data_IF_597136613366
#
_entry.id   IF_597136613366
#
_cell.length_a   1.000
_cell.length_b   1.000
_cell.length_c   1.000
_cell.angle_alpha   90.00
_cell.angle_beta   90.00
_cell.angle_gamma   90.00
#
_symmetry.space_group_name_H-M   'P 1'
#
loop_
_entity.id
_entity.type
_entity.pdbx_description
1 polymer ?
#
# COMPACT_ATOMS: atom_id res chain seq x y z
N UNK A 1 -13.35 -21.03 -6.19
CA UNK A 1 -13.08 -20.44 -4.73
C UNK A 1 -14.62 -20.55 -4.64
N UNK A 2 -14.91 -20.38 -3.08
CA UNK A 2 -16.03 -20.20 -2.60
C UNK A 2 -15.94 -18.72 -1.96
N UNK A 3 -17.64 -18.60 -2.02
CA UNK A 3 -17.94 -17.08 -1.40
C UNK A 3 -17.03 -16.82 -0.03
N UNK A 4 -16.98 -17.56 0.61
CA UNK A 4 -15.93 -17.22 2.09
C UNK A 4 -14.48 -17.40 1.21
N UNK A 5 -13.71 -17.84 0.44
CA UNK A 5 -12.56 -17.59 -0.21
C UNK A 5 -11.70 -16.70 -1.45
N UNK A 6 -13.24 -16.63 -1.93
CA UNK A 6 -12.98 -15.17 -2.81
C UNK A 6 -11.93 -13.84 -2.09
N UNK A 7 -12.80 -13.51 -1.23
CA UNK A 7 -11.66 -12.85 -0.58
C UNK A 7 -10.18 -12.74 -0.07
N UNK A 8 -10.17 -13.62 -0.01
CA UNK A 8 -8.63 -13.87 0.50
C UNK A 8 -7.51 -14.63 -0.96
N UNK A 9 -8.37 -14.71 -1.80
CA UNK A 9 -7.37 -15.08 -3.07
C UNK A 9 -7.12 -13.62 -3.70
N UNK A 10 -8.39 -12.59 -3.68
CA UNK A 10 -8.14 -11.56 -4.57
C UNK A 10 -6.87 -10.44 -3.69
N UNK A 11 -6.92 -10.91 -1.90
CA UNK A 11 -6.24 -9.97 -1.32
C UNK A 11 -4.78 -10.83 -1.17
N UNK A 12 -4.64 -12.07 -1.38
CA UNK A 12 -3.33 -12.43 -1.80
C UNK A 12 -2.77 -12.58 -2.86
N UNK A 13 -3.37 -11.71 -3.93
CA UNK A 13 -2.72 -11.07 -5.17
C UNK A 13 -2.31 -9.97 -5.31
N UNK A 14 -3.01 -9.44 -4.49
CA UNK A 14 -2.63 -7.60 -4.31
C UNK A 14 -1.45 -8.30 -3.03
N UNK A 15 -1.11 -9.07 -2.23
CA UNK A 15 -0.24 -8.46 -1.17
C UNK A 15 0.52 -9.15 -1.77
N UNK A 16 0.91 -10.14 -2.45
CA UNK A 16 2.23 -10.69 -3.12
C UNK A 16 2.67 -9.70 -4.68
N UNK A 17 1.67 -8.96 -4.97
CA UNK A 17 2.12 -8.22 -6.03
C UNK A 17 2.25 -8.61 -7.40
N UNK A 18 1.47 -9.82 -7.62
CA UNK A 18 1.13 -10.33 -8.88
C UNK A 18 -0.11 -9.69 -9.38
N UNK A 19 -1.19 -8.53 -9.10
CA UNK A 19 -1.74 -7.57 -9.65
C UNK A 19 -1.89 -6.75 -8.88
N UNK A 20 -1.83 -5.08 -9.45
CA UNK A 20 -2.46 -4.01 -8.71
C UNK A 20 -3.54 -3.81 -8.95
N UNK A 21 -4.49 -3.00 -7.29
CA UNK A 21 -5.38 -2.68 -7.56
C UNK A 21 -5.55 -1.13 -7.60
N UNK A 22 -6.30 0.01 -8.31
CA UNK A 22 -5.98 1.32 -8.59
C UNK A 22 -7.37 1.80 -7.76
N UNK A 23 -7.37 3.38 -7.77
CA UNK A 23 -8.89 3.85 -7.39
C UNK A 23 -9.64 3.64 -7.43
N UNK A 24 -10.35 3.69 -8.79
CA UNK A 24 -11.30 3.03 -9.88
C UNK A 24 -11.70 1.62 -9.88
N UNK A 25 -10.99 0.72 -8.56
CA UNK A 25 -11.34 -0.54 -8.49
C UNK A 25 -10.98 -1.59 -9.77
N UNK A 26 -10.12 -1.09 -10.76
CA UNK A 26 -9.63 -1.71 -11.64
C UNK A 26 -8.03 -2.56 -11.67
N UNK A 27 -8.14 -3.94 -11.78
CA UNK A 27 -6.55 -4.66 -11.87
C UNK A 27 -6.07 -4.56 -12.97
N UNK A 28 -5.17 -4.68 -12.48
CA UNK A 28 -3.72 -4.27 -13.61
C UNK A 28 -2.30 -5.53 -13.28
N UNK A 29 -2.51 -6.57 -14.08
CA UNK A 29 -1.04 -7.43 -14.01
C UNK A 29 0.16 -6.98 -13.63
N UNK A 30 0.82 -7.09 -12.60
CA UNK A 30 2.72 -6.72 -12.66
C UNK A 30 2.89 -7.29 -13.33
N UNK A 31 4.23 -7.48 -14.02
CA UNK A 31 5.74 -7.58 -14.46
C UNK A 31 5.68 -8.95 -14.11
N UNK A 32 5.83 -9.53 -12.70
CA UNK A 32 5.81 -10.46 -11.87
C UNK A 32 4.77 -11.55 -11.94
N UNK A 33 3.65 -11.02 -12.08
CA UNK A 33 2.37 -11.71 -12.33
C UNK A 33 2.08 -12.56 -13.74
N UNK A 34 2.22 -11.60 -14.68
CA UNK A 34 2.56 -12.06 -16.60
C UNK A 34 3.46 -12.65 -16.38
N UNK A 35 4.97 -12.78 -15.90
CA UNK A 35 6.61 -13.38 -16.14
C UNK A 35 5.99 -15.05 -15.55
N UNK A 36 5.26 -15.09 -14.46
CA UNK A 36 4.61 -16.09 -13.45
C UNK A 36 3.54 -16.75 -14.43
N UNK A 37 2.53 -16.22 -15.25
CA UNK A 37 1.63 -16.87 -15.80
C UNK A 37 2.40 -17.63 -16.70
N UNK A 38 3.37 -16.42 -17.70
CA UNK A 38 3.95 -17.22 -18.93
C UNK A 38 4.60 -18.36 -18.57
N UNK A 39 5.67 -18.36 -17.85
CA UNK A 39 6.76 -19.29 -17.47
C UNK A 39 5.66 -20.20 -17.09
N UNK A 40 4.84 -20.75 -16.49
CA UNK A 40 4.13 -22.29 -16.36
C UNK A 40 3.09 -22.59 -17.35
N UNK A 41 2.91 -21.72 -18.14
CA UNK A 41 2.14 -21.37 -19.63
C UNK A 41 3.17 -22.45 -20.59
N UNK A 42 4.39 -22.30 -20.82
CA UNK A 42 5.59 -22.33 -21.29
C UNK A 42 5.63 -23.58 -20.73
N UNK A 43 5.74 -24.25 -19.64
CA UNK A 43 6.01 -25.62 -19.00
C UNK A 43 4.71 -26.51 -19.55
N UNK A 44 3.99 -26.22 -20.37
CA UNK A 44 2.64 -26.26 -20.23
C UNK A 44 1.08 -26.70 -19.21
N UNK A 45 2.03 -26.19 -18.08
CA UNK A 45 0.99 -25.73 -17.37
C UNK A 45 0.18 -24.49 -17.45
N UNK A 46 -1.54 -24.88 -17.69
CA UNK A 46 -2.51 -23.46 -17.48
C UNK A 46 -3.36 -23.29 -15.92
N UNK A 47 -2.31 -23.08 -15.10
CA UNK A 47 -2.55 -23.17 -14.05
C UNK A 47 -3.60 -21.84 -14.11
N UNK A 48 -3.46 -20.90 -14.85
CA UNK A 48 -4.07 -19.43 -14.97
C UNK A 48 -5.34 -19.81 -15.16
N UNK A 49 -6.02 -20.96 -15.60
CA UNK A 49 -7.22 -21.15 -16.26
C UNK A 49 -7.96 -21.65 -15.14
N UNK A 50 -9.39 -22.06 -14.85
CA UNK A 50 -9.78 -22.07 -13.67
C UNK A 50 -10.22 -23.77 -13.69
N UNK A 51 -10.24 -24.30 -14.56
CA UNK A 51 -10.63 -25.70 -14.66
C UNK A 51 -9.60 -26.73 -13.54
N UNK A 52 -8.63 -26.21 -13.47
CA UNK A 52 -8.30 -27.52 -11.95
C UNK A 52 -8.39 -27.09 -10.67
N UNK A 53 -9.32 -25.92 -10.41
CA UNK A 53 -9.59 -25.19 -9.36
C UNK A 53 -10.91 -25.57 -9.33
N UNK A 54 -11.76 -25.35 -10.01
CA UNK A 54 -12.47 -25.76 -10.36
C UNK A 54 -13.04 -27.53 -9.65
N UNK A 55 -12.18 -28.80 -10.52
CA UNK A 55 -12.43 -29.64 -10.30
C UNK A 55 -11.83 -30.28 -8.89
N UNK A 56 -11.21 -29.24 -8.24
CA UNK A 56 -10.45 -29.60 -6.74
C UNK A 56 -11.96 -28.98 -5.86
N UNK A 57 -12.33 -27.72 -6.39
CA UNK A 57 -13.69 -27.58 -5.86
C UNK A 57 -14.88 -28.43 -5.66
N UNK A 58 -14.84 -29.23 -6.69
CA UNK A 58 -16.00 -30.16 -6.90
C UNK A 58 -15.73 -31.54 -6.46
N UNK A 59 -14.48 -31.96 -6.16
CA UNK A 59 -13.96 -33.05 -5.42
C UNK A 59 -14.10 -32.74 -4.06
N UNK A 60 -14.14 -31.55 -3.46
CA UNK A 60 -14.49 -31.20 -1.77
C UNK A 60 -15.80 -31.15 -1.89
N UNK A 61 -16.49 -30.51 -2.56
CA UNK A 61 -17.90 -30.70 -2.56
C UNK A 61 -18.45 -32.66 -2.61
N UNK A 62 -17.89 -33.21 -3.36
CA UNK A 62 -17.92 -34.52 -3.02
C UNK A 62 -17.88 -35.31 -1.89
N UNK A 63 -16.78 -34.71 -1.48
CA UNK A 63 -16.20 -35.35 0.19
C UNK A 63 -17.20 -34.84 1.12
N UNK A 64 -18.14 -33.73 0.93
CA UNK A 64 -18.82 -32.86 1.89
C UNK A 64 -19.98 -33.30 1.76
N UNK A 65 -20.56 -34.29 0.55
CA UNK A 65 -21.80 -35.02 0.33
C UNK A 65 -21.71 -36.28 0.88
N UNK A 66 -20.46 -37.06 1.24
CA UNK A 66 -20.56 -38.34 1.18
C UNK A 66 -20.05 -39.12 0.18
N UNK A 67 -20.12 -38.65 -1.38
CA UNK A 67 -19.98 -39.35 -2.53
C UNK A 67 -18.39 -39.87 -2.75
N UNK A 68 -17.71 -39.22 -2.37
CA UNK A 68 -16.20 -39.77 -2.21
C UNK A 68 -14.99 -39.92 -0.68
N UNK A 69 -14.83 -40.50 -1.05
CA UNK A 69 -13.67 -40.76 0.33
C UNK A 69 -12.65 -39.41 0.73
N UNK A 70 -12.24 -38.94 1.83
CA UNK A 70 -11.69 -37.45 1.81
C UNK A 70 -10.14 -37.98 1.31
N UNK A 71 -9.97 -39.32 2.23
CA UNK A 71 -8.35 -40.22 1.69
C UNK A 71 -8.21 -40.45 0.29
N UNK A 72 -9.04 -40.84 -0.48
CA UNK A 72 -8.47 -41.12 -1.94
C UNK A 72 -8.50 -39.96 -2.77
N UNK A 73 -9.46 -38.46 -2.40
CA UNK A 73 -9.18 -37.50 -3.08
C UNK A 73 -7.56 -37.14 -2.74
N UNK A 74 -7.53 -37.17 -1.79
CA UNK A 74 -6.15 -36.22 -0.97
C UNK A 74 -4.48 -37.28 -1.98
N UNK A 75 -5.13 -38.36 -1.86
CA UNK A 75 -3.82 -39.29 -2.23
C UNK A 75 -3.67 -38.96 -3.60
N UNK A 76 -4.81 -38.96 -4.38
CA UNK A 76 -4.74 -38.52 -5.61
C UNK A 76 -4.35 -37.31 -6.32
N UNK A 77 -5.05 -36.17 -5.26
CA UNK A 77 -4.29 -34.85 -5.66
C UNK A 77 -2.87 -34.35 -5.22
N UNK A 78 -2.38 -34.96 -4.06
CA UNK A 78 -0.91 -35.26 -4.28
C UNK A 78 -0.26 -35.99 -4.78
N UNK A 79 -0.70 -36.91 -5.69
CA UNK A 79 0.08 -37.74 -6.78
C UNK A 79 0.03 -36.95 -7.92
N UNK A 80 -1.38 -36.12 -8.53
CA UNK A 80 -1.00 -35.39 -9.32
C UNK A 80 0.40 -34.14 -9.43
N UNK A 81 -0.39 -33.66 -8.08
CA UNK A 81 1.13 -32.67 -7.77
C UNK A 81 2.33 -32.75 -7.69
N UNK A 82 2.63 -34.08 -7.35
CA UNK A 82 4.01 -34.37 -7.15
C UNK A 82 4.34 -34.59 -8.66
N UNK A 83 3.66 -35.12 -9.33
CA UNK A 83 4.20 -35.22 -10.68
C UNK A 83 4.22 -34.00 -11.44
N UNK A 84 3.66 -32.86 -11.34
CA UNK A 84 3.69 -31.23 -12.11
C UNK A 84 4.84 -30.58 -10.92
N UNK A 85 5.01 -31.08 -9.90
CA UNK A 85 6.35 -30.05 -8.97
C UNK A 85 7.67 -30.95 -9.85
N UNK A 86 7.30 -32.43 -9.95
CA UNK A 86 8.75 -32.89 -10.62
C UNK A 86 9.03 -32.33 -12.15
N UNK A 87 8.00 -32.40 -12.87
CA UNK A 87 8.22 -31.66 -14.31
C UNK A 87 8.39 -30.32 -14.19
N UNK A 88 7.21 -29.75 -13.49
CA UNK A 88 8.09 -27.98 -13.19
C UNK A 88 9.43 -27.74 -12.79
N UNK A 89 9.93 -28.73 -11.67
CA UNK A 89 11.28 -28.61 -11.42
C UNK A 89 12.18 -28.68 -12.50
N UNK A 90 12.73 -29.63 -13.58
CA UNK A 90 13.33 -29.93 -14.42
C UNK A 90 13.10 -28.82 -15.58
N UNK A 91 11.47 -28.18 -15.78
CA UNK A 91 11.66 -26.62 -16.69
C UNK A 91 11.80 -25.70 -16.10
N UNK A 92 12.37 -25.60 -15.27
CA UNK A 92 12.79 -24.41 -14.21
C UNK A 92 13.29 -23.47 -14.75
N UNK A 93 14.21 -23.73 -16.21
CA UNK A 93 15.00 -22.68 -17.37
C UNK A 93 13.85 -21.65 -17.83
N UNK A 94 12.54 -22.18 -17.94
CA UNK A 94 11.28 -21.42 -18.90
C UNK A 94 10.94 -20.41 -17.53
N UNK A 95 11.09 -20.29 -16.31
CA UNK A 95 10.66 -19.61 -15.03
C UNK A 95 11.45 -18.39 -15.46
N UNK A 96 13.02 -19.11 -15.21
CA UNK A 96 13.82 -17.47 -15.99
C UNK A 96 13.48 -16.98 -17.08
N UNK A 97 13.36 -17.81 -18.38
CA UNK A 97 13.43 -17.06 -19.23
C UNK A 97 11.86 -16.31 -19.70
N UNK A 98 10.71 -16.72 -18.83
CA UNK A 98 9.46 -15.59 -18.67
C UNK A 98 10.19 -14.28 -17.50
N UNK A 99 10.95 -14.54 -16.95
CA UNK A 99 11.45 -13.50 -16.24
C UNK A 99 12.42 -12.65 -16.38
N UNK A 100 13.34 -13.33 -17.48
CA UNK A 100 13.67 -11.94 -18.50
C UNK A 100 13.37 -11.40 -19.00
N UNK A 101 12.21 -11.98 -19.66
CA UNK A 101 10.99 -11.23 -20.83
C UNK A 101 10.67 -10.30 -20.04
N UNK A 102 9.75 -10.01 -18.98
CA UNK A 102 9.69 -8.72 -17.95
C UNK A 102 10.16 -8.03 -17.13
N UNK A 103 11.48 -8.74 -17.38
CA UNK A 103 12.20 -7.98 -16.01
C UNK A 103 13.90 -7.74 -16.78
N UNK A 104 13.71 -7.87 -18.05
CA UNK A 104 14.95 -7.71 -18.73
C UNK A 104 15.63 -6.31 -18.54
N UNK A 105 16.88 -6.51 -18.48
CA UNK A 105 17.68 -5.51 -18.35
C UNK A 105 17.53 -5.00 -16.69
N UNK A 106 17.62 -5.23 -15.48
CA UNK A 106 18.71 -4.78 -14.31
C UNK A 106 19.96 -5.06 -14.72
N UNK A 107 20.44 -5.88 -15.47
CA UNK A 107 21.73 -6.52 -16.12
C UNK A 107 22.05 -6.68 -17.78
N UNK A 108 22.02 -5.07 -18.27
CA UNK A 108 22.39 -5.62 -19.73
C UNK A 108 24.12 -5.41 -19.72
N UNK A 109 24.77 -5.89 -18.76
CA UNK A 109 25.96 -5.96 -18.35
C UNK A 109 27.07 -6.98 -17.93
N UNK A 110 26.73 -7.76 -18.97
CA UNK A 110 27.90 -8.59 -18.58
C UNK A 110 28.75 -9.75 -20.48
N UNK A 111 28.23 -9.15 -21.12
CA UNK A 111 29.13 -9.40 -22.28
C UNK A 111 28.56 -8.03 -23.63
N UNK A 112 29.62 -7.40 -24.12
CA UNK A 112 29.61 -5.86 -24.36
C UNK A 112 29.52 -4.91 -24.31
N UNK A 113 29.69 -4.35 -23.35
CA UNK A 113 30.59 -2.97 -22.36
C UNK A 113 31.70 -3.11 -22.19
N UNK A 114 32.71 -2.74 -22.94
CA UNK A 114 33.77 -2.49 -22.62
C UNK A 114 33.94 -0.80 -22.95
N UNK A 115 32.68 0.12 -23.27
CA UNK A 115 32.28 1.27 -23.73
C UNK A 115 30.93 2.33 -22.89
N UNK A 116 30.49 1.89 -21.65
CA UNK A 116 29.46 2.64 -21.07
C UNK A 116 29.55 3.04 -19.63
N UNK A 117 31.26 3.20 -18.86
CA UNK A 117 30.77 3.55 -17.57
C UNK A 117 30.64 5.05 -17.97
N UNK A 118 29.13 5.21 -17.46
CA UNK A 118 28.88 6.96 -17.21
C UNK A 118 29.88 7.59 -17.48
N UNK A 119 30.34 8.62 -17.59
CA UNK A 119 30.89 9.99 -17.29
C UNK A 119 30.83 10.45 -15.89
N UNK A 120 32.32 10.41 -15.67
CA UNK A 120 32.51 10.81 -13.99
C UNK A 120 31.95 12.41 -14.04
N UNK A 121 30.89 12.31 -12.54
CA UNK A 121 30.99 13.55 -12.78
C UNK A 121 31.45 14.28 -11.43
N UNK A 122 31.43 13.48 -10.22
CA UNK A 122 32.25 13.56 -9.09
C UNK A 122 31.90 12.65 -8.08
N UNK A 123 32.88 12.97 -6.84
CA UNK A 123 32.58 11.97 -5.99
C UNK A 123 31.64 11.77 -4.81
N UNK A 124 30.57 10.61 -4.30
CA UNK A 124 29.60 10.99 -3.87
C UNK A 124 29.19 11.58 -2.31
N UNK A 125 28.79 12.52 -2.48
CA UNK A 125 28.78 13.53 -1.31
C UNK A 125 28.08 12.69 -0.18
N UNK A 126 27.17 11.09 -0.14
CA UNK A 126 27.17 10.52 1.12
C UNK A 126 27.63 9.66 1.70
N UNK A 127 28.50 8.99 0.61
CA UNK A 127 29.15 7.28 0.98
C UNK A 127 30.83 7.69 0.75
N UNK A 128 30.62 8.68 -0.04
CA UNK A 128 32.34 9.62 -0.21
C UNK A 128 33.58 8.20 -0.65
N UNK A 129 32.91 6.86 -0.72
CA UNK A 129 33.75 5.76 -1.40
C UNK A 129 33.70 5.75 -2.89
N UNK A 130 32.74 6.30 -3.79
CA UNK A 130 32.21 5.51 -4.99
C UNK A 130 31.64 7.34 -5.92
N UNK A 131 32.17 6.91 -7.15
CA UNK A 131 31.66 8.81 -7.82
C UNK A 131 30.32 8.05 -7.96
N UNK A 132 29.93 9.48 -8.69
CA UNK A 132 28.85 9.45 -9.39
C UNK A 132 28.46 9.83 -11.21
N UNK A 133 28.02 9.59 -11.56
CA UNK A 133 27.73 9.26 -13.00
C UNK A 133 27.18 9.60 -13.76
N UNK A 134 26.56 10.28 -14.55
CA UNK A 134 25.80 10.21 -15.50
C UNK A 134 25.40 9.29 -16.17
N UNK A 135 23.84 9.47 -16.52
CA UNK A 135 23.22 7.90 -16.78
C UNK A 135 22.09 8.64 -18.03
N UNK A 136 21.91 7.69 -18.69
CA UNK A 136 20.70 8.04 -19.58
C UNK A 136 19.47 6.53 -19.29
N UNK A 137 18.65 7.22 -18.71
CA UNK A 137 17.66 5.81 -18.08
C UNK A 137 16.77 5.42 -19.68
N UNK A 138 16.36 4.09 -19.58
CA UNK A 138 15.65 3.77 -20.53
C UNK A 138 14.17 4.49 -21.04
N UNK A 139 13.46 5.42 -20.21
CA UNK A 139 12.09 6.50 -20.35
C UNK A 139 13.31 7.54 -20.92
N UNK A 140 14.12 7.61 -21.25
CA UNK A 140 15.11 8.83 -21.96
C UNK A 140 15.10 9.97 -21.16
N UNK A 141 15.08 9.80 -19.72
CA UNK A 141 15.62 11.40 -19.30
C UNK A 141 17.06 10.41 -18.45
N UNK A 142 17.11 11.69 -18.38
CA UNK A 142 18.63 11.63 -17.56
C UNK A 142 18.46 11.55 -15.90
N UNK A 143 19.85 11.13 -15.77
CA UNK A 143 20.26 11.17 -14.21
C UNK A 143 21.63 10.95 -13.78
N UNK A 144 21.97 11.57 -12.55
CA UNK A 144 23.58 11.62 -11.71
C UNK A 144 23.39 10.43 -10.83
N UNK A 145 23.85 9.07 -10.75
CA UNK A 145 23.71 8.14 -9.99
C UNK A 145 24.89 7.74 -9.40
N UNK A 146 25.00 7.13 -8.13
CA UNK A 146 26.19 6.77 -7.46
C UNK A 146 26.44 5.25 -7.62
N UNK A 147 28.00 5.20 -8.11
CA UNK A 147 28.45 3.29 -8.52
C UNK A 147 27.81 2.48 -7.64
N UNK A 148 27.91 2.92 -5.91
CA UNK A 148 28.33 1.85 -5.66
C UNK A 148 26.56 1.64 -5.34
N UNK A 149 25.34 1.88 -6.01
CA UNK A 149 23.94 1.60 -5.74
C UNK A 149 24.33 -0.02 -5.96
N UNK A 150 23.14 -1.17 -5.03
CA UNK A 150 22.32 -0.71 -4.06
C UNK A 150 22.88 -0.17 -2.63
N UNK A 151 24.35 -0.06 -2.62
CA UNK A 151 24.48 0.05 -1.10
C UNK A 151 24.35 1.69 -0.93
N UNK A 152 24.59 2.26 -2.00
CA UNK A 152 24.50 3.85 -1.46
C UNK A 152 23.29 4.63 -2.74
N UNK A 153 22.03 4.72 -2.45
CA UNK A 153 21.28 5.10 -3.25
C UNK A 153 21.31 6.82 -3.44
N UNK A 154 22.13 7.60 -3.46
CA UNK A 154 22.30 9.11 -3.94
C UNK A 154 22.38 8.89 -5.25
N UNK A 155 21.37 9.92 -5.62
CA UNK A 155 20.86 10.48 -6.98
C UNK A 155 20.36 11.70 -7.12
N UNK A 156 20.64 12.39 -8.24
CA UNK A 156 20.85 14.00 -8.61
C UNK A 156 19.65 13.44 -10.11
N UNK A 157 18.66 13.78 -9.71
CA UNK A 157 17.61 13.79 -10.62
C UNK A 157 17.35 15.16 -11.72
N UNK A 158 17.61 14.94 -12.78
CA UNK A 158 17.69 16.10 -13.64
C UNK A 158 16.42 16.65 -14.37
N UNK A 159 16.52 17.96 -15.17
CA UNK A 159 15.12 18.18 -15.45
C UNK A 159 14.69 17.14 -16.74
N UNK A 160 13.15 17.31 -16.92
CA UNK A 160 12.90 15.83 -17.64
C UNK A 160 13.11 16.80 -19.51
N UNK A 161 13.25 18.28 -19.76
CA UNK A 161 13.12 18.88 -20.98
C UNK A 161 14.94 18.59 -21.42
N UNK A 162 15.41 17.45 -20.45
CA UNK A 162 16.97 17.27 -21.50
C UNK A 162 16.71 16.29 -22.61
N UNK A 163 17.11 17.07 -23.75
CA UNK A 163 17.46 15.82 -24.99
C UNK A 163 18.54 15.30 -25.04
N UNK A 164 19.69 16.20 -24.63
CA UNK A 164 21.24 15.63 -24.80
C UNK A 164 21.55 16.28 -23.12
N UNK A 165 22.92 15.43 -22.71
CA UNK A 165 23.49 15.97 -21.68
C UNK A 165 25.20 15.22 -21.94
N UNK A 166 26.31 15.77 -21.42
CA UNK A 166 27.69 15.48 -21.93
C UNK A 166 28.22 16.30 -20.78
N UNK A 167 29.18 15.23 -20.11
CA UNK A 167 30.48 15.47 -18.81
C UNK A 167 31.52 16.27 -19.74
N UNK A 168 31.79 17.39 -19.21
CA UNK A 168 33.43 18.09 -19.79
C UNK A 168 34.02 18.05 -18.84
N UNK A 169 35.39 18.72 -19.27
CA UNK A 169 36.56 18.74 -18.38
C UNK A 169 36.38 20.04 -18.02
N UNK A 170 35.63 20.85 -17.67
CA UNK A 170 35.64 22.20 -16.78
C UNK A 170 34.58 21.72 -15.25
N UNK A 171 35.77 22.35 -14.57
CA UNK A 171 35.16 21.78 -12.91
C UNK A 171 34.58 22.98 -12.81
N UNK A 172 33.66 22.85 -12.04
CA UNK A 172 33.11 23.81 -10.97
C UNK A 172 33.93 24.55 -10.09
N UNK A 173 34.24 25.97 -10.03
CA UNK A 173 35.14 26.63 -8.85
C UNK A 173 34.26 26.99 -7.55
N UNK A 174 32.81 26.83 -7.34
CA UNK A 174 31.80 27.10 -6.62
C UNK A 174 31.60 26.19 -5.68
N UNK A 175 31.77 24.67 -5.72
CA UNK A 175 31.34 23.59 -5.16
C UNK A 175 32.90 23.52 -4.65
N UNK A 176 32.55 22.93 -3.32
CA UNK A 176 33.49 22.20 -2.41
C UNK A 176 32.64 20.96 -1.72
N UNK A 177 33.44 19.88 -1.60
CA UNK A 177 35.01 19.47 -1.97
C UNK A 177 34.65 18.85 -3.83
N UNK A 178 35.48 19.41 -4.33
CA UNK A 178 35.74 18.85 -5.75
C UNK A 178 36.58 17.95 -5.68
N UNK A 179 36.49 17.04 -7.10
CA UNK A 179 36.06 17.92 -8.17
C UNK A 179 34.71 17.59 -8.49
N UNK A 180 33.79 18.97 -8.82
CA UNK A 180 32.77 18.45 -9.60
C UNK A 180 32.89 19.04 -10.92
N UNK A 181 32.63 18.45 -12.49
CA UNK A 181 32.44 18.24 -13.36
C UNK A 181 31.51 18.88 -14.12
N UNK A 182 31.06 19.63 -14.81
CA UNK A 182 30.59 20.68 -15.51
C UNK A 182 29.56 19.61 -16.63
N UNK A 183 28.11 19.66 -16.68
CA UNK A 183 27.51 18.37 -17.76
C UNK A 183 26.88 19.80 -18.76
N UNK A 184 27.24 20.00 -19.54
CA UNK A 184 26.59 20.34 -21.16
C UNK A 184 25.38 19.63 -21.15
N UNK A 185 24.08 20.49 -21.45
CA UNK A 185 22.87 20.07 -21.34
C UNK A 185 22.33 21.01 -22.22
N UNK A 186 21.57 19.89 -23.51
CA UNK A 186 20.66 20.49 -24.64
C UNK A 186 19.51 20.40 -23.92
N UNK A 187 18.56 21.06 -24.34
CA UNK A 187 16.76 21.08 -23.92
C UNK A 187 16.54 21.12 -24.66
N UNK A 188 14.74 20.52 -25.01
CA UNK A 188 13.93 20.37 -25.94
C UNK A 188 13.48 21.96 -26.07
N UNK A 189 13.30 22.50 -26.79
CA UNK A 189 13.55 24.16 -26.74
C UNK A 189 11.64 24.14 -26.52
N UNK A 190 10.98 23.21 -27.13
CA UNK A 190 9.06 23.50 -26.46
C UNK A 190 8.66 22.91 -25.40
N UNK A 191 9.91 22.45 -24.57
CA UNK A 191 9.77 22.19 -23.02
C UNK A 191 10.21 23.58 -21.58
N UNK A 192 10.79 24.02 -22.32
CA UNK A 192 11.46 24.93 -21.74
C UNK A 192 10.81 26.63 -22.05
N UNK A 193 10.63 27.35 -20.99
CA UNK A 193 10.32 28.46 -21.01
C UNK A 193 11.30 29.48 -22.31
N UNK A 194 10.89 30.28 -22.64
CA UNK A 194 11.62 31.67 -24.05
C UNK A 194 12.63 32.11 -23.31
N UNK A 195 12.84 32.19 -21.94
CA UNK A 195 14.04 33.39 -21.44
C UNK A 195 15.14 32.56 -20.96
N UNK A 196 14.92 30.87 -21.34
CA UNK A 196 16.09 29.90 -21.13
C UNK A 196 16.72 29.34 -22.19
N UNK A 197 17.78 29.30 -22.18
CA UNK A 197 18.87 28.88 -23.51
C UNK A 197 19.00 27.27 -23.25
N UNK A 198 18.36 27.10 -25.02
CA UNK A 198 18.61 25.48 -25.23
C UNK A 198 19.50 24.66 -24.82
N UNK A 199 20.61 25.46 -24.77
CA UNK A 199 22.15 24.98 -24.15
C UNK A 199 22.58 25.81 -22.64
N UNK A 200 22.89 25.02 -21.59
CA UNK A 200 23.63 25.72 -20.63
C UNK A 200 24.34 24.68 -19.89
N UNK A 201 25.55 25.27 -19.87
CA UNK A 201 26.82 24.38 -18.93
C UNK A 201 26.46 24.64 -17.66
N UNK A 202 26.01 23.50 -17.16
CA UNK A 202 25.44 23.35 -16.15
C UNK A 202 25.92 22.75 -14.59
N UNK A 203 26.35 23.21 -13.62
CA UNK A 203 26.70 22.29 -12.24
C UNK A 203 25.59 21.60 -11.87
N UNK A 204 25.72 20.55 -11.22
CA UNK A 204 24.84 19.54 -10.37
C UNK A 204 25.24 19.82 -9.04
N UNK A 205 25.92 20.49 -8.03
CA UNK A 205 26.37 20.63 -7.52
C UNK A 205 25.82 21.66 -6.00
N UNK A 206 24.40 21.99 -6.74
CA UNK A 206 23.20 22.91 -6.31
C UNK A 206 23.75 24.78 -6.56
N UNK A 207 24.94 24.25 -6.86
CA UNK A 207 25.49 26.38 -7.20
C UNK A 207 24.24 27.00 -8.57
N UNK A 208 24.09 25.91 -9.74
CA UNK A 208 23.50 26.46 -10.96
C UNK A 208 21.43 27.13 -10.03
N UNK A 209 21.64 27.87 -10.70
CA UNK A 209 20.15 28.56 -10.10
C UNK A 209 19.36 28.02 -11.65
N UNK A 210 19.76 28.28 -12.68
CA UNK A 210 19.16 28.08 -14.07
C UNK A 210 18.80 26.60 -14.01
N UNK A 211 20.10 25.61 -13.22
CA UNK A 211 19.66 23.78 -13.50
C UNK A 211 18.34 24.05 -12.47
N UNK A 212 18.39 24.83 -11.40
CA UNK A 212 17.38 24.10 -10.31
C UNK A 212 15.79 24.66 -10.83
N UNK A 213 16.00 25.64 -10.96
CA UNK A 213 14.42 26.63 -12.15
C UNK A 213 13.63 25.58 -13.17
N UNK A 214 14.97 24.92 -13.91
CA UNK A 214 14.53 24.54 -14.79
C UNK A 214 13.77 22.71 -14.21
N UNK A 215 14.71 22.70 -13.61
CA UNK A 215 13.92 21.32 -12.40
C UNK A 215 12.79 21.32 -12.07
N UNK A 216 12.52 22.31 -11.31
CA UNK A 216 11.45 22.72 -10.46
C UNK A 216 9.99 23.12 -11.45
N UNK A 217 10.55 23.73 -12.78
CA UNK A 217 9.42 23.85 -13.83
C UNK A 217 9.14 22.63 -14.61
N UNK A 218 10.29 22.09 -15.27
CA UNK A 218 9.91 20.92 -16.59
C UNK A 218 9.91 19.00 -15.81
N UNK A 219 10.05 19.37 -14.50
CA UNK A 219 10.03 18.23 -13.30
C UNK A 219 11.42 17.35 -13.83
N UNK A 220 11.13 15.68 -12.99
CA UNK A 220 12.04 15.12 -13.75
C UNK A 220 11.54 13.95 -13.93
N UNK A 221 10.71 13.69 -14.72
CA UNK A 221 9.95 12.31 -14.98
C UNK A 221 8.94 11.66 -14.12
N UNK A 222 8.36 11.12 -14.91
CA UNK A 222 7.44 10.19 -13.96
C UNK A 222 7.86 10.22 -12.94
N UNK A 223 7.07 10.18 -11.63
CA UNK A 223 7.81 10.20 -10.50
C UNK A 223 6.51 8.91 -9.34
N UNK A 224 6.81 8.10 -9.16
CA UNK A 224 6.62 7.09 -8.20
C UNK A 224 7.18 7.95 -6.79
N UNK A 225 6.81 8.37 -6.36
CA UNK A 225 6.84 9.73 -4.85
C UNK A 225 6.10 9.16 -3.87
N UNK A 226 6.41 8.00 -2.98
CA UNK A 226 7.07 7.84 -2.05
C UNK A 226 8.06 8.19 -1.32
N UNK A 227 7.59 9.17 -0.17
CA UNK A 227 8.57 9.51 0.81
C UNK A 227 9.77 9.70 0.89
N UNK A 228 9.77 11.62 1.09
CA UNK A 228 10.62 12.30 2.35
C UNK A 228 10.11 13.41 2.16
N UNK A 229 9.46 13.71 3.47
CA UNK A 229 9.74 15.14 4.22
C UNK A 229 10.84 15.71 4.85
N UNK A 230 11.25 16.98 4.41
CA UNK A 230 12.62 17.38 4.94
C UNK A 230 11.25 19.07 5.27
N UNK A 231 11.03 18.77 6.96
CA UNK A 231 10.82 20.15 7.53
C UNK A 231 11.94 20.64 7.94
N UNK A 232 12.54 21.62 7.31
CA UNK A 232 13.42 22.66 8.18
C UNK A 232 12.87 23.95 8.05
N UNK A 233 11.88 24.73 9.32
CA UNK A 233 11.93 25.84 9.58
C UNK A 233 12.91 26.40 10.20
N UNK A 234 13.71 27.35 9.40
CA UNK A 234 14.88 28.18 10.15
C UNK A 234 14.34 29.74 9.84
N UNK A 235 14.30 30.43 10.52
CA UNK A 235 14.56 31.89 10.31
C UNK A 235 15.44 32.43 9.50
N UNK A 236 14.76 33.80 9.28
CA UNK A 236 15.60 35.04 9.06
C UNK A 236 14.77 36.54 8.82
N UNK A 237 15.26 37.38 9.56
CA UNK A 237 13.77 38.53 9.65
C UNK A 237 14.62 39.62 8.77
N UNK A 238 13.35 40.25 8.63
CA UNK A 238 12.65 41.76 8.31
C UNK A 238 13.92 42.40 7.49
N UNK A 239 13.85 42.90 6.22
CA UNK A 239 14.28 44.05 5.27
C UNK A 239 12.84 44.79 4.61
N UNK A 240 12.61 45.82 4.96
CA UNK A 240 11.98 46.78 3.83
C UNK A 240 12.36 47.32 2.73
N UNK A 241 11.23 47.68 1.79
CA UNK A 241 11.69 48.08 0.63
C UNK A 241 10.18 48.83 0.11
N UNK A 242 9.63 50.08 0.12
CA UNK A 242 8.24 50.31 -0.02
C UNK A 242 7.95 51.12 -1.37
N UNK A 243 6.50 50.42 -1.54
CA UNK A 243 5.53 51.81 -2.08
C UNK A 243 5.89 52.06 -3.89
N UNK A 244 5.58 52.57 -4.60
CA UNK A 244 4.03 52.52 -4.95
C UNK A 244 4.26 53.01 -6.88
N UNK A 245 2.72 52.69 -7.22
CA UNK A 245 2.06 52.09 -7.37
C UNK A 245 0.70 51.29 -9.02
N UNK A 246 -0.49 50.94 -8.54
CA UNK A 246 -1.50 50.97 -9.55
C UNK A 246 -1.34 49.86 -10.62
N UNK A 247 -2.65 49.47 -11.38
CA UNK A 247 -3.90 49.16 -10.63
C UNK A 247 -5.09 48.22 -10.88
N UNK A 248 -6.21 48.58 -10.35
CA UNK A 248 -7.33 47.59 -10.70
C UNK A 248 -8.13 46.25 -9.64
N UNK A 249 -8.33 47.11 -8.87
CA UNK A 249 -8.65 46.28 -7.57
C UNK A 249 -10.01 45.47 -7.64
N UNK A 250 -10.40 44.27 -7.62
CA UNK A 250 -12.09 43.99 -7.41
C UNK A 250 -11.76 43.28 -5.62
N UNK A 251 -12.46 43.99 -5.23
CA UNK A 251 -12.17 44.18 -3.45
C UNK A 251 -13.58 42.29 -3.17
N UNK A 252 -12.96 41.37 -2.96
CA UNK A 252 -13.58 40.39 -2.57
C UNK A 252 -13.73 40.38 -0.90
N UNK A 253 -14.70 41.01 -0.83
CA UNK A 253 -15.30 40.78 0.73
C UNK A 253 -16.11 39.73 1.46
N UNK A 254 -15.71 39.75 2.17
CA UNK A 254 -16.15 38.52 3.27
C UNK A 254 -17.33 38.01 3.34
N UNK A 255 -18.01 37.25 2.66
CA UNK A 255 -19.32 36.52 2.44
C UNK A 255 -20.44 36.77 4.29
N UNK A 256 -19.87 36.52 4.92
CA UNK A 256 -20.00 36.36 6.17
C UNK A 256 -20.19 37.66 7.24
N UNK A 257 -18.92 38.29 7.23
CA UNK A 257 -18.65 40.01 8.07
C UNK A 257 -18.58 40.74 7.50
N UNK A 258 -19.32 40.98 5.42
CA UNK A 258 -18.60 42.06 4.83
C UNK A 258 -17.42 42.61 5.28
N UNK A 259 -16.49 42.11 5.56
CA UNK A 259 -15.15 42.91 5.74
C UNK A 259 -14.04 42.10 4.61
N UNK A 260 -12.90 43.41 4.05
CA UNK A 260 -11.91 42.87 2.99
C UNK A 260 -11.08 42.54 3.80
N UNK A 261 -10.11 41.43 3.30
CA UNK A 261 -8.92 41.07 3.33
C UNK A 261 -8.93 39.77 4.25
N UNK A 262 -9.64 38.92 3.99
CA UNK A 262 -9.93 37.52 4.65
C UNK A 262 -10.92 36.63 3.63
N UNK A 263 -10.65 35.04 3.49
CA UNK A 263 -12.12 34.72 2.64
C UNK A 263 -12.98 34.21 3.84
N UNK A 264 -14.01 33.71 3.45
CA UNK A 264 -14.95 33.21 4.27
C UNK A 264 -15.07 31.93 5.46
N UNK A 265 -13.79 31.16 5.00
CA UNK A 265 -13.63 30.02 5.80
C UNK A 265 -12.46 30.61 6.88
N UNK A 266 -11.76 31.96 7.28
CA UNK A 266 -10.97 32.70 8.05
C UNK A 266 -11.15 33.58 8.30
N UNK A 267 -12.92 33.59 8.80
CA UNK A 267 -13.01 35.03 8.89
C UNK A 267 -13.12 34.57 11.31
N UNK A 268 -12.66 36.26 11.19
CA UNK A 268 -12.47 36.22 12.84
C UNK A 268 -13.39 35.71 13.90
N UNK A 269 -14.89 36.56 13.18
CA UNK A 269 -16.16 36.12 14.09
C UNK A 269 -16.45 34.64 14.43
N UNK A 270 -15.43 33.56 14.10
CA UNK A 270 -15.77 32.23 14.62
C UNK A 270 -15.26 31.93 15.90
N UNK A 271 -14.77 33.06 16.67
CA UNK A 271 -14.21 32.43 18.09
C UNK A 271 -14.36 33.81 18.85
N UNK A 272 -15.63 33.74 19.59
CA UNK A 272 -16.08 34.17 20.64
C UNK A 272 -17.58 34.04 20.87
N UNK A 273 -18.07 32.91 21.62
CA UNK A 273 -19.10 33.31 22.71
C UNK A 273 -19.83 32.20 22.77
N UNK A 274 -19.58 31.56 24.00
CA UNK A 274 -20.36 30.92 24.25
C UNK A 274 -21.21 31.20 25.58
N UNK A 275 -22.82 31.54 25.35
CA UNK A 275 -23.51 32.04 26.66
C UNK A 275 -25.10 32.08 26.27
N UNK A 276 -26.04 30.90 26.36
CA UNK A 276 -27.20 31.04 27.02
C UNK A 276 -28.54 32.13 26.75
N UNK A 277 -29.60 31.46 26.06
CA UNK A 277 -30.84 31.68 26.46
C UNK A 277 -31.75 31.13 25.36
N UNK A 278 -32.19 30.16 25.32
CA UNK A 278 -33.79 29.97 25.88
C UNK A 278 -34.95 30.59 24.88
N UNK A 279 -35.55 29.17 24.27
CA UNK A 279 -36.80 30.22 23.40
C UNK A 279 -37.59 28.43 23.63
N UNK A 280 -38.67 28.50 24.72
CA UNK A 280 -39.37 27.14 24.96
C UNK A 280 -40.50 27.36 23.30
N UNK A 281 -40.33 25.92 22.92
CA UNK A 281 -40.77 25.87 21.79
C UNK A 281 -41.39 23.84 22.13
N UNK A 282 -41.72 23.82 23.23
CA UNK A 282 -42.53 22.75 23.44
C UNK A 282 -41.98 20.64 22.79
N UNK A 283 -42.17 20.28 23.38
CA UNK A 283 -41.63 18.84 23.46
C UNK A 283 -42.95 18.16 22.49
N UNK A 284 -42.12 17.26 21.59
CA UNK A 284 -43.03 15.91 21.19
C UNK A 284 -42.21 15.13 21.77
N UNK A 285 -42.25 13.88 22.79
CA UNK A 285 -41.29 12.80 23.58
C UNK A 285 -41.70 12.08 22.34
N UNK A 286 -40.65 11.00 21.65
CA UNK A 286 -40.00 9.97 21.90
C UNK A 286 -38.98 9.41 21.93
N UNK A 287 -38.69 9.23 23.07
CA UNK A 287 -37.07 9.06 23.66
C UNK A 287 -36.37 8.23 22.20
N UNK A 288 -35.40 8.89 22.31
CA UNK A 288 -34.14 8.57 20.87
C UNK A 288 -32.70 8.06 21.62
N UNK A 289 -32.67 6.45 22.24
CA UNK A 289 -31.82 6.02 23.02
C UNK A 289 -30.38 5.98 22.40
N UNK A 290 -29.51 7.41 22.94
CA UNK A 290 -28.21 8.01 22.31
C UNK A 290 -27.58 6.57 22.95
N UNK A 291 -26.90 6.09 21.71
CA UNK A 291 -25.99 4.97 21.72
C UNK A 291 -24.57 5.23 22.39
N UNK A 292 -23.62 5.36 23.27
CA UNK A 292 -22.33 5.42 23.55
C UNK A 292 -21.19 4.74 22.72
N UNK A 293 -20.46 4.77 21.76
CA UNK A 293 -19.35 3.90 21.75
C UNK A 293 -18.88 3.01 22.55
N UNK A 294 -18.36 2.18 22.61
CA UNK A 294 -17.69 1.29 24.09
C UNK A 294 -16.36 1.21 23.88
N UNK A 295 -15.73 1.83 22.57
CA UNK A 295 -14.46 2.02 22.34
C UNK A 295 -14.08 3.32 22.94
N UNK A 296 -14.40 4.52 22.34
CA UNK A 296 -13.72 5.45 22.34
C UNK A 296 -14.82 6.55 23.47
N UNK A 297 -16.28 5.87 23.39
CA UNK A 297 -17.06 7.24 24.24
C UNK A 297 -18.18 7.77 23.73
N UNK A 298 -17.71 8.24 22.42
CA UNK A 298 -18.37 9.25 21.48
C UNK A 298 -20.21 9.19 20.84
N UNK A 299 -20.71 10.03 21.22
CA UNK A 299 -21.85 9.43 20.65
C UNK A 299 -21.78 8.63 19.25
N UNK A 300 -23.00 7.37 19.17
CA UNK A 300 -22.93 7.14 17.61
C UNK A 300 -24.33 7.50 17.06
N UNK A 301 -23.65 7.67 15.66
CA UNK A 301 -24.64 8.09 14.72
C UNK A 301 -25.48 7.32 13.98
N UNK A 302 -27.01 7.33 14.32
CA UNK A 302 -27.85 6.28 13.83
C UNK A 302 -27.92 6.48 11.99
N UNK A 303 -27.47 5.40 11.43
CA UNK A 303 -28.31 5.20 10.01
C UNK A 303 -28.99 3.96 9.17
N UNK A 304 -28.92 4.12 8.30
CA UNK A 304 -29.94 3.16 7.49
C UNK A 304 -29.52 2.74 6.32
N UNK A 305 -29.28 1.67 6.55
CA UNK A 305 -28.99 0.06 5.57
C UNK A 305 -29.65 0.15 4.43
N UNK A 306 -28.90 0.44 2.84
CA UNK A 306 -29.43 0.07 1.91
C UNK A 306 -29.10 -1.08 0.69
N UNK A 307 -28.35 -1.69 1.64
CA UNK A 307 -28.36 -3.15 1.32
C UNK A 307 -29.20 -4.72 0.83
N UNK A 308 -29.15 -5.28 -0.25
CA UNK A 308 -30.10 -5.62 -0.65
C UNK A 308 -31.22 -6.48 0.13
N UNK A 309 -30.47 -7.12 1.41
CA UNK A 309 -31.02 -8.14 2.55
C UNK A 309 -31.31 -6.91 3.48
N UNK A 310 -31.39 -6.04 3.86
CA UNK A 310 -31.06 -5.08 4.78
C UNK A 310 -31.96 -3.70 4.67
N UNK A 311 -32.67 -3.52 3.52
CA UNK A 311 -32.87 -2.07 3.00
C UNK A 311 -33.81 -1.74 3.91
N UNK A 312 -33.89 -0.33 4.90
CA UNK A 312 -34.53 0.44 5.79
C UNK A 312 -34.22 -0.39 7.13
N UNK A 313 -33.15 -0.86 7.47
CA UNK A 313 -32.62 -1.27 8.88
C UNK A 313 -31.81 -0.29 9.07
N UNK A 314 -31.82 0.06 10.61
CA UNK A 314 -31.42 1.14 11.34
C UNK A 314 -29.57 0.51 12.06
N UNK A 315 -29.04 1.45 11.71
CA UNK A 315 -27.72 0.83 12.89
C UNK A 315 -27.02 2.08 13.54
N UNK A 316 -26.36 2.10 14.43
CA UNK A 316 -25.44 3.09 14.69
C UNK A 316 -23.83 2.72 14.55
N UNK A 317 -23.26 3.76 14.20
CA UNK A 317 -21.51 3.97 13.64
C UNK A 317 -21.27 5.14 14.58
N UNK A 318 -19.59 4.76 15.05
CA UNK A 318 -18.69 5.31 15.33
C UNK A 318 -18.33 6.58 14.26
N UNK A 319 -18.33 7.88 14.16
CA UNK A 319 -18.08 8.83 13.66
C UNK A 319 -16.19 8.43 13.44
N UNK A 320 -15.42 7.91 14.00
CA UNK A 320 -14.04 7.70 13.63
C UNK A 320 -13.60 6.88 13.42
N UNK A 321 -13.19 6.73 12.01
CA UNK A 321 -12.82 6.13 11.01
C UNK A 321 -11.89 4.77 11.18
N UNK A 322 -10.93 5.27 12.30
CA UNK A 322 -9.96 4.19 13.18
C UNK A 322 -10.75 3.11 14.51
N UNK A 323 -12.14 4.18 14.57
CA UNK A 323 -12.77 3.29 15.87
C UNK A 323 -13.90 1.54 15.17
N UNK A 324 -14.62 1.60 14.16
CA UNK A 324 -14.76 0.64 13.78
C UNK A 324 -16.09 0.46 14.52
N UNK A 325 -16.48 0.63 15.42
CA UNK A 325 -17.76 0.41 15.77
C UNK A 325 -19.04 0.62 15.35
N UNK A 326 -19.69 -0.58 15.52
CA UNK A 326 -20.90 -1.11 14.69
C UNK A 326 -22.03 -1.83 15.31
N UNK A 327 -23.49 -1.48 15.60
CA UNK A 327 -24.21 -2.02 16.06
C UNK A 327 -25.93 -1.95 15.51
N UNK A 328 -26.78 -3.14 15.47
CA UNK A 328 -27.96 -2.77 14.86
C UNK A 328 -28.84 -2.36 15.87
N UNK A 329 -29.69 -1.24 15.34
CA UNK A 329 -30.67 -0.80 16.69
C UNK A 329 -31.66 -1.85 17.24
N UNK A 330 -32.10 -3.24 16.56
CA UNK A 330 -32.97 -4.27 17.42
C UNK A 330 -32.21 -5.01 18.25
N UNK A 331 -31.03 -4.65 18.33
CA UNK A 331 -29.74 -5.35 19.52
C UNK A 331 -29.58 -4.57 20.46
N UNK A 332 -30.13 -3.44 20.70
CA UNK A 332 -29.98 -2.67 21.77
C UNK A 332 -30.72 -2.95 22.62
N UNK A 333 -32.26 -3.13 22.35
CA UNK A 333 -33.83 -3.25 23.09
C UNK A 333 -33.57 -4.38 24.03
N UNK A 334 -32.72 -5.16 23.83
CA UNK A 334 -32.72 -6.62 24.96
C UNK A 334 -32.11 -7.18 25.65
N UNK A 335 -31.54 -5.87 26.56
CA UNK A 335 -30.09 -6.30 27.18
C UNK A 335 -30.23 -4.71 28.60
N UNK A 336 -31.55 -5.37 29.44
CA UNK A 336 -31.39 -5.00 30.70
C UNK A 336 -30.65 -6.02 31.59
N UNK A 337 -29.29 -6.25 31.91
CA UNK A 337 -28.89 -7.13 32.73
C UNK A 337 -27.62 -7.15 32.45
N UNK A 338 -26.82 -6.82 33.43
CA UNK A 338 -25.32 -7.26 33.98
C UNK A 338 -24.12 -7.84 32.63
N UNK A 339 -23.22 -7.17 32.33
CA UNK A 339 -21.67 -7.00 33.30
C UNK A 339 -20.28 -7.90 32.50
N UNK A 340 -19.47 -6.90 32.76
CA UNK A 340 -18.16 -7.46 32.26
C UNK A 340 -17.21 -8.30 31.17
N UNK A 341 -17.09 -7.55 30.09
CA UNK A 341 -15.81 -8.42 29.07
C UNK A 341 -14.01 -7.52 29.58
N UNK A 342 -13.17 -8.14 30.12
CA UNK A 342 -12.24 -8.12 30.66
C UNK A 342 -11.14 -7.59 29.83
N UNK A 343 -10.56 -6.74 29.67
CA UNK A 343 -9.56 -5.94 29.14
C UNK A 343 -8.30 -7.04 29.01
N UNK A 344 -7.36 -7.44 27.94
CA UNK A 344 -6.40 -8.01 27.69
C UNK A 344 -5.27 -6.82 28.20
N UNK A 345 -4.18 -6.69 29.07
CA UNK A 345 -3.23 -5.63 29.31
C UNK A 345 -1.86 -6.09 28.52
N UNK A 346 -1.40 -5.00 28.17
CA UNK A 346 0.17 -4.93 27.90
C UNK A 346 0.71 -5.73 28.59
N UNK A 347 2.34 -5.59 28.22
CA UNK A 347 3.72 -6.02 28.64
C UNK A 347 3.92 -7.62 28.53
N UNK A 348 5.38 -8.41 28.08
CA UNK A 348 6.59 -7.98 28.22
C UNK A 348 7.38 -8.34 27.19
N UNK A 349 8.54 -8.12 26.78
CA UNK A 349 9.84 -8.54 26.43
C UNK A 349 10.34 -10.02 26.73
N UNK A 350 10.77 -10.33 25.38
CA UNK A 350 11.75 -11.98 26.01
C UNK A 350 13.05 -11.40 26.51
N UNK A 351 13.68 -12.58 26.90
CA UNK A 351 15.02 -12.61 27.53
C UNK A 351 14.89 -14.03 27.82
N UNK A 352 16.17 -14.69 27.04
CA UNK A 352 16.81 -16.10 27.12
C UNK A 352 17.22 -16.85 28.69
N UNK A 353 16.83 -17.65 28.68
CA UNK A 353 18.29 -18.87 29.07
C UNK A 353 17.53 -20.64 28.96
N UNK A 354 18.96 -20.91 28.92
CA UNK A 354 19.37 -22.61 28.92
C UNK A 354 19.32 -23.14 30.00
N UNK A 355 18.69 -23.97 30.21
CA UNK A 355 18.76 -25.44 30.73
C UNK A 355 18.21 -27.04 29.95
N UNK A 356 19.17 -27.52 30.43
CA UNK A 356 19.36 -28.85 30.36
C UNK A 356 18.80 -30.10 30.58
N UNK A 357 18.72 -31.28 30.24
CA UNK A 357 18.44 -32.92 30.78
C UNK A 357 16.83 -33.11 31.19
N UNK A 358 16.56 -34.17 29.93
CA UNK A 358 16.43 -35.56 30.48
C UNK A 358 14.87 -36.35 30.62
N UNK A 359 14.31 -37.08 30.76
CA UNK A 359 14.52 -38.79 29.89
C UNK A 359 13.65 -39.44 30.05
N UNK A 360 13.70 -40.61 29.34
CA UNK A 360 13.14 -41.75 29.01
C UNK A 360 11.74 -42.23 29.43
N UNK A 361 10.45 -41.99 28.72
CA UNK A 361 9.49 -43.20 29.38
C UNK A 361 8.40 -43.63 28.19
N UNK A 362 8.55 -44.50 27.95
CA UNK A 362 7.45 -45.52 27.04
C UNK A 362 6.27 -45.67 27.75
N UNK A 363 5.15 -46.16 27.52
CA UNK A 363 3.92 -46.91 27.66
C UNK A 363 2.64 -46.77 27.93
N UNK A 364 1.82 -47.00 26.86
CA UNK A 364 0.39 -47.36 27.03
C UNK A 364 -1.10 -46.76 27.98
N UNK A 365 -1.92 -46.44 26.59
CA UNK A 365 -3.82 -46.74 25.90
C UNK A 365 -4.51 -46.40 27.71
N UNK A 366 -5.18 -45.38 27.37
CA UNK A 366 -6.13 -45.38 27.21
C UNK A 366 -7.74 -44.26 27.57
N UNK A 367 -8.71 -44.52 26.61
CA UNK A 367 -9.76 -43.39 27.09
C UNK A 367 -9.83 -42.20 26.74
N UNK A 368 -10.62 -42.08 25.81
CA UNK A 368 -10.98 -40.64 25.13
C UNK A 368 -11.48 -39.73 25.81
N UNK A 369 -11.41 -38.30 24.47
CA UNK A 369 -12.27 -37.46 25.16
C UNK A 369 -12.38 -36.31 24.20
N UNK A 370 -13.46 -35.99 23.71
CA UNK A 370 -14.04 -35.27 22.24
C UNK A 370 -12.61 -34.62 21.75
N UNK A 371 -12.09 -34.78 20.30
CA UNK A 371 -11.23 -33.71 19.90
C UNK A 371 -11.86 -32.54 19.33
N UNK A 372 -11.13 -31.48 19.87
CA UNK A 372 -11.89 -30.02 19.44
C UNK A 372 -10.96 -30.46 17.85
N UNK A 373 -12.22 -30.21 17.04
CA UNK A 373 -11.80 -30.24 15.85
C UNK A 373 -12.02 -29.11 15.33
N UNK A 374 -10.54 -28.46 15.33
CA UNK A 374 -10.00 -27.14 14.73
C UNK A 374 -10.00 -27.25 13.47
N UNK A 375 -10.92 -26.60 12.57
CA UNK A 375 -11.16 -25.85 11.44
C UNK A 375 -9.60 -25.94 10.63
N UNK A 376 -9.27 -26.55 9.89
CA UNK A 376 -7.89 -26.18 8.77
C UNK A 376 -8.56 -25.87 7.59
N UNK A 377 -7.96 -24.51 7.39
CA UNK A 377 -8.10 -23.83 5.58
C UNK A 377 -7.45 -24.88 4.38
N UNK A 378 -7.70 -24.54 3.74
CA UNK A 378 -7.35 -25.43 2.33
C UNK A 378 -6.11 -25.44 1.70
N UNK A 379 -5.14 -24.12 3.09
CA UNK A 379 -3.38 -24.14 2.87
C UNK A 379 -2.87 -24.87 4.20
N UNK A 380 -3.96 -25.69 5.01
CA UNK A 380 -3.50 -26.46 6.07
C UNK A 380 -3.33 -25.98 7.55
N UNK A 381 -3.43 -24.66 6.99
CA UNK A 381 -3.64 -23.66 8.80
C UNK A 381 -4.61 -23.86 9.67
N UNK A 382 -4.49 -23.89 11.19
CA UNK A 382 -5.97 -24.22 11.79
C UNK A 382 -6.47 -22.93 12.66
N UNK A 383 -7.91 -23.04 11.88
CA UNK A 383 -8.54 -21.09 12.10
C UNK A 383 -9.05 -21.56 12.98
N UNK A 384 -8.58 -20.66 14.17
CA UNK A 384 -8.63 -20.67 15.31
C UNK A 384 -10.04 -19.18 15.38
N UNK A 385 -10.96 -19.71 16.18
CA UNK A 385 -11.71 -18.62 16.50
C UNK A 385 -12.91 -18.28 15.60
N UNK A 386 -13.32 -19.23 14.81
CA UNK A 386 -14.36 -19.15 13.56
C UNK A 386 -15.49 -19.61 14.36
N UNK A 387 -16.76 -19.30 14.64
CA UNK A 387 -17.77 -19.83 15.21
C UNK A 387 -18.80 -19.70 13.92
N UNK A 388 -20.08 -20.82 13.96
CA UNK A 388 -21.13 -20.23 13.23
C UNK A 388 -22.08 -18.79 13.47
N UNK A 389 -22.22 -18.08 12.36
CA UNK A 389 -22.49 -16.32 12.77
C UNK A 389 -24.03 -16.52 12.72
N UNK A 390 -24.87 -17.42 12.55
CA UNK A 390 -26.08 -17.78 12.65
C UNK A 390 -26.32 -17.95 14.84
N UNK A 391 -25.49 -19.43 15.27
CA UNK A 391 -26.04 -19.69 16.28
C UNK A 391 -24.69 -19.73 17.48
N UNK A 392 -23.69 -19.47 16.60
CA UNK A 392 -22.41 -19.40 17.81
C UNK A 392 -21.70 -20.81 18.14
N UNK A 393 -21.81 -21.90 16.99
CA UNK A 393 -21.84 -23.15 17.30
C UNK A 393 -20.11 -23.47 16.49
N UNK A 394 -19.45 -23.30 16.89
CA UNK A 394 -18.06 -24.03 16.26
C UNK A 394 -18.05 -25.01 15.08
N UNK A 395 -19.04 -26.16 15.66
CA UNK A 395 -19.38 -27.26 14.85
C UNK A 395 -19.50 -27.33 13.11
N UNK A 396 -20.23 -26.11 12.71
CA UNK A 396 -20.71 -25.86 11.09
C UNK A 396 -20.77 -24.65 10.76
N UNK A 397 -20.77 -24.16 9.42
CA UNK A 397 -20.69 -22.89 9.29
C UNK A 397 -22.32 -22.32 8.91
N UNK A 398 -22.46 -21.31 8.70
CA UNK A 398 -23.80 -20.42 8.61
C UNK A 398 -24.70 -20.92 7.51
N UNK A 399 -24.35 -21.47 6.48
CA UNK A 399 -24.90 -22.30 5.46
C UNK A 399 -25.27 -23.69 5.80
N UNK A 400 -24.62 -24.10 6.53
CA UNK A 400 -25.10 -25.39 6.82
C UNK A 400 -26.23 -25.36 8.79
N UNK A 401 -26.07 -24.49 9.20
CA UNK A 401 -26.81 -24.01 10.20
C UNK A 401 -28.28 -24.34 10.42
N UNK A 402 -27.92 -25.78 11.53
CA UNK A 402 -29.48 -26.50 11.61
C UNK A 402 -30.68 -25.26 11.97
N UNK A 403 -30.69 -24.14 12.74
CA UNK A 403 -31.49 -23.22 13.10
C UNK A 403 -31.49 -21.92 11.61
N UNK A 404 -31.46 -22.62 10.53
CA UNK A 404 -31.18 -21.63 9.69
C UNK A 404 -32.52 -21.47 8.67
N UNK A 405 -33.38 -20.82 9.61
CA UNK A 405 -35.00 -20.52 9.32
C UNK A 405 -35.68 -20.20 10.03
N UNK A 406 -35.49 -20.22 11.38
CA UNK A 406 -36.32 -19.96 12.53
C UNK A 406 -36.67 -18.36 13.04
#
# INVERSE_FOLDING_TARGET
>A
GTDATMHDHIKKLLDRFYATKDSNTRFTPTNLGEALVMGYDDMGYELWKPYLRAKMEDDMKAVSLGTKMKNEILASGLQEMKACFLDARMSKVKLFEAMEVFFDRTNRSTVEEQQAVGEVVRCCGICQQADMVLKRKPDGNFMVGCLAYPQCRSVVWLPGSISEATVTSNMCSSCSPGPVFLIHFKFRRSEIPPNYNAEHLGCIGGCDETLRQLTEICGTGSRNLSGMSASVRGRTPTMSAGNIPAGNVRHNVCTRCRETGHTANACPALVSTSRRSRTQGTNNARGESSVSCSSCGEPCVVRTANTANNRGRKFYTCQSQECGFFVWEDMIGNSTGATNVSRPNSRGSTTATRGRRGERGRGRRGGGRGDDVTFVSATGEPVSGRRCFTCGDPSHFANACPNRGM
#
